data_IF_861130013770
#
_entry.id   IF_861130013770
#
_cell.length_a   1.000
_cell.length_b   1.000
_cell.length_c   1.000
_cell.angle_alpha   90.00
_cell.angle_beta   90.00
_cell.angle_gamma   90.00
#
_symmetry.space_group_name_H-M   'P 1'
#
loop_
_entity.id
_entity.type
_entity.pdbx_description
1 polymer ?
#
# COMPACT_ATOMS: atom_id res chain seq x y z
N UNK A 1 9.25 -22.70 1.54
CA UNK A 1 9.65 -21.59 2.54
C UNK A 1 8.57 -21.01 2.60
N UNK A 2 7.42 -21.03 3.87
CA UNK A 2 6.46 -20.31 3.50
C UNK A 2 6.80 -18.85 4.10
N UNK A 3 6.04 -17.50 3.67
CA UNK A 3 6.10 -16.23 4.45
C UNK A 3 5.52 -16.13 6.10
N UNK A 4 6.41 -15.18 6.58
CA UNK A 4 5.93 -15.11 8.09
C UNK A 4 4.68 -14.54 8.37
N UNK A 5 3.57 -15.32 8.38
CA UNK A 5 2.30 -15.11 8.68
C UNK A 5 2.08 -13.91 9.82
N UNK A 6 2.79 -13.96 11.15
CA UNK A 6 2.92 -13.42 11.79
C UNK A 6 3.05 -11.66 12.37
N UNK A 7 3.85 -11.49 10.77
CA UNK A 7 5.01 -9.99 10.96
C UNK A 7 3.90 -9.02 10.81
N UNK A 8 3.89 -7.89 11.44
CA UNK A 8 3.64 -6.86 11.97
C UNK A 8 4.11 -5.42 11.32
N UNK A 9 3.33 -4.78 10.51
CA UNK A 9 3.81 -4.14 9.24
C UNK A 9 3.47 -2.33 10.37
N UNK A 10 4.12 -1.60 10.09
CA UNK A 10 4.15 -0.66 10.12
C UNK A 10 2.66 0.35 9.30
N UNK A 11 2.13 1.50 10.42
CA UNK A 11 1.07 2.02 9.01
C UNK A 11 2.11 3.14 8.02
N UNK A 12 1.69 3.20 6.98
CA UNK A 12 2.28 3.42 5.66
C UNK A 12 2.41 5.06 5.44
N UNK A 13 2.45 5.72 6.42
CA UNK A 13 2.19 7.29 6.36
C UNK A 13 3.35 7.86 8.15
N UNK A 14 3.10 8.72 8.29
CA UNK A 14 3.91 9.66 9.08
C UNK A 14 3.43 9.55 10.35
N UNK A 15 4.46 9.19 11.68
CA UNK A 15 3.67 9.59 12.70
C UNK A 15 2.97 10.66 13.34
N UNK A 16 2.26 10.69 13.70
CA UNK A 16 0.88 11.84 14.33
C UNK A 16 0.09 12.09 13.14
N UNK A 17 -0.09 11.59 11.97
CA UNK A 17 -1.07 11.87 11.03
C UNK A 17 -2.11 10.23 11.49
N UNK A 18 -2.99 10.43 10.70
CA UNK A 18 -4.41 9.72 11.07
C UNK A 18 -4.80 9.59 9.64
N UNK A 19 -5.49 8.30 9.18
CA UNK A 19 -6.25 8.12 7.82
C UNK A 19 -7.29 6.98 7.86
N UNK A 20 -8.21 7.49 7.58
CA UNK A 20 -9.63 6.80 7.45
C UNK A 20 -9.54 5.59 6.23
N UNK A 21 -9.88 4.06 6.70
CA UNK A 21 -9.75 3.10 5.51
C UNK A 21 -10.87 3.16 5.20
N UNK A 22 -11.17 3.99 3.72
CA UNK A 22 -11.99 4.26 2.66
C UNK A 22 -13.04 2.33 2.26
N UNK A 23 -12.29 1.65 2.01
CA UNK A 23 -11.99 0.34 1.98
C UNK A 23 -11.52 -0.77 2.07
N UNK A 24 -11.78 -1.34 3.07
CA UNK A 24 -10.91 -2.90 4.05
C UNK A 24 -10.76 -4.13 2.70
N UNK A 25 -9.94 -4.97 3.19
CA UNK A 25 -10.21 -6.14 2.77
C UNK A 25 -11.60 -7.20 2.05
N UNK A 26 -12.08 -7.91 1.36
CA UNK A 26 -13.06 -8.15 -0.14
C UNK A 26 -13.81 -7.25 -0.25
N UNK A 27 -13.11 -5.87 0.36
CA UNK A 27 -14.37 -4.72 -0.13
C UNK A 27 -15.59 -4.71 -1.50
N UNK A 28 -16.29 -4.33 -1.35
CA UNK A 28 -17.26 -4.45 -2.58
C UNK A 28 -16.91 -3.58 -3.89
N UNK A 29 -16.49 -2.52 -3.77
CA UNK A 29 -16.10 -2.01 -4.59
C UNK A 29 -14.95 -2.30 -5.49
N UNK A 30 -13.81 -2.46 -5.01
CA UNK A 30 -12.76 -3.04 -5.92
C UNK A 30 -11.88 -4.10 -5.79
N UNK A 31 -11.84 -4.43 -4.19
CA UNK A 31 -11.57 -5.23 -3.64
C UNK A 31 -12.04 -6.64 -3.51
N UNK A 32 -12.76 -7.08 -4.05
CA UNK A 32 -13.74 -8.59 -4.09
C UNK A 32 -12.50 -9.69 -4.13
N UNK A 33 -12.37 -10.71 -3.45
CA UNK A 33 -11.62 -11.40 -3.34
C UNK A 33 -10.18 -10.87 -3.10
N UNK A 34 -9.98 -9.97 -2.61
CA UNK A 34 -8.64 -9.43 -2.64
C UNK A 34 -8.59 -8.69 -0.94
N UNK A 35 -7.23 -9.15 -0.68
CA UNK A 35 -6.52 -8.66 0.54
C UNK A 35 -6.16 -7.04 -0.05
N UNK A 36 -7.07 -6.03 0.43
CA UNK A 36 -6.30 -4.63 0.22
C UNK A 36 -6.96 -4.10 1.06
N UNK A 37 -6.49 -2.62 1.56
CA UNK A 37 -7.26 -1.78 1.94
C UNK A 37 -6.29 -0.20 1.29
N UNK A 38 -7.71 0.53 1.31
CA UNK A 38 -7.67 1.84 0.97
C UNK A 38 -7.64 2.96 1.82
N UNK A 39 -6.16 3.69 2.05
CA UNK A 39 -6.39 4.88 3.12
C UNK A 39 -6.67 6.14 2.47
N UNK A 40 -7.59 7.10 2.59
CA UNK A 40 -8.24 7.89 2.02
C UNK A 40 -6.97 9.26 2.54
N UNK A 41 -6.05 9.76 1.26
CA UNK A 41 -5.40 10.80 1.39
C UNK A 41 -5.56 11.90 0.62
N UNK A 42 -5.26 13.08 0.45
CA UNK A 42 -4.59 13.90 -0.06
C UNK A 42 -3.70 13.32 -1.14
N UNK A 43 -4.12 14.58 -2.15
CA UNK A 43 -2.64 14.32 -3.69
C UNK A 43 -1.62 14.56 -2.72
N UNK A 44 -0.51 14.35 -2.86
CA UNK A 44 0.67 14.67 -2.51
C UNK A 44 1.19 14.21 -0.72
N UNK A 45 0.29 13.42 -0.46
CA UNK A 45 0.58 12.80 1.10
C UNK A 45 1.88 12.05 0.87
N UNK A 46 3.21 12.16 1.64
CA UNK A 46 4.27 11.16 2.15
C UNK A 46 3.23 9.64 2.45
N UNK A 47 4.38 8.55 1.60
CA UNK A 47 3.75 7.14 1.53
C UNK A 47 5.14 6.67 2.01
N UNK A 48 5.37 5.68 3.38
CA UNK A 48 6.22 5.34 3.97
C UNK A 48 6.23 4.10 3.81
N UNK A 49 6.97 3.40 3.83
CA UNK A 49 7.62 1.61 3.58
C UNK A 49 7.03 1.32 5.30
N UNK A 50 5.90 0.33 4.70
CA UNK A 50 5.63 -0.50 5.99
C UNK A 50 6.32 -1.22 6.75
N UNK A 51 7.44 -1.91 6.00
CA UNK A 51 8.41 -3.06 6.26
C UNK A 51 9.55 -3.05 5.14
N UNK A 52 10.85 -3.31 5.88
CA UNK A 52 12.04 -3.60 4.98
C UNK A 52 11.87 -4.42 3.59
N UNK A 53 12.95 -3.52 2.57
CA UNK A 53 12.75 -4.66 1.36
C UNK A 53 13.40 -3.63 0.09
N UNK A 54 13.70 -4.47 -0.85
CA UNK A 54 14.05 -3.53 -2.26
C UNK A 54 13.16 -3.40 -3.03
N UNK A 55 13.18 -2.55 -3.92
CA UNK A 55 11.84 -1.62 -4.97
C UNK A 55 12.02 -2.68 -6.16
N UNK A 56 11.37 -3.50 -6.31
CA UNK A 56 11.01 -3.99 -7.69
C UNK A 56 10.24 -4.17 -8.82
N UNK A 57 9.70 -3.34 -8.49
CA UNK A 57 8.59 -3.04 -9.74
C UNK A 57 8.32 -1.37 -9.50
N UNK A 58 8.72 -0.44 -10.27
CA UNK A 58 7.88 1.12 -10.03
C UNK A 58 7.38 1.91 -11.27
N UNK A 59 6.06 2.13 -11.65
CA UNK A 59 5.37 2.75 -12.34
C UNK A 59 5.00 4.26 -11.74
N UNK A 60 5.58 5.11 -12.45
CA UNK A 60 5.33 6.31 -12.26
C UNK A 60 4.80 7.53 -13.41
N UNK A 61 4.50 7.30 -14.65
CA UNK A 61 4.80 7.87 -15.40
C UNK A 61 3.32 7.88 -16.31
N UNK A 62 2.31 7.63 -15.73
CA UNK A 62 1.15 8.04 -16.19
C UNK A 62 0.04 9.06 -14.83
N UNK A 63 -0.52 9.84 -16.22
CA UNK A 63 -1.03 10.51 -15.62
C UNK A 63 -2.93 10.75 -15.26
N UNK A 64 -3.22 9.60 -16.03
CA UNK A 64 -4.98 9.28 -16.33
C UNK A 64 -5.45 8.74 -14.76
N UNK A 65 -6.49 9.46 -15.03
CA UNK A 65 -7.12 9.10 -14.06
C UNK A 65 -8.98 8.52 -14.24
N UNK A 66 -9.90 7.38 -13.94
CA UNK A 66 -11.31 7.50 -14.35
C UNK A 66 -11.68 6.27 -13.61
N UNK A 67 -12.97 6.62 -12.34
CA UNK A 67 -13.72 6.22 -11.73
C UNK A 67 -14.32 4.35 -12.44
N UNK A 68 -13.52 3.36 -13.69
CA UNK A 68 -13.90 2.50 -14.11
C UNK A 68 -12.69 1.74 -14.56
N UNK A 69 -12.57 -0.04 -14.47
CA UNK A 69 -11.86 -0.22 -14.45
C UNK A 69 -10.76 -0.37 -16.03
N UNK A 70 -11.35 0.18 -16.80
CA UNK A 70 -10.47 0.33 -18.13
C UNK A 70 -9.39 1.00 -17.64
N UNK A 71 -9.46 2.07 -16.81
CA UNK A 71 -8.37 2.98 -16.00
C UNK A 71 -7.28 2.50 -15.09
N UNK A 72 -7.68 1.27 -15.06
CA UNK A 72 -6.57 -0.03 -14.25
C UNK A 72 -5.17 0.24 -14.71
N UNK A 73 -5.37 0.44 -15.97
CA UNK A 73 -3.60 0.41 -16.83
C UNK A 73 -3.18 1.38 -16.77
N UNK A 74 -3.97 2.47 -16.05
CA UNK A 74 -2.68 3.96 -16.11
C UNK A 74 -2.49 4.00 -14.83
N UNK A 75 -2.45 2.47 -13.70
CA UNK A 75 -2.27 2.85 -12.41
C UNK A 75 -0.61 3.27 -11.93
N UNK A 76 -0.40 3.84 -11.75
CA UNK A 76 1.29 4.14 -11.01
C UNK A 76 1.32 3.47 -9.51
N UNK A 77 2.17 3.20 -9.26
CA UNK A 77 2.66 2.41 -8.52
C UNK A 77 4.10 1.77 -8.10
N UNK A 78 4.57 1.43 -6.66
CA UNK A 78 5.74 0.86 -6.20
C UNK A 78 5.22 -0.25 -5.34
N UNK A 79 6.00 -1.33 -5.71
CA UNK A 79 6.04 -2.35 -5.42
C UNK A 79 7.77 -3.20 -4.16
N UNK A 80 7.60 -3.49 -2.68
CA UNK A 80 8.64 -3.86 -2.64
C UNK A 80 8.53 -5.22 -1.83
N UNK A 81 9.59 -5.78 -2.51
CA UNK A 81 9.79 -7.42 -2.01
C UNK A 81 10.67 -7.63 -0.65
N UNK A 82 10.26 -8.31 0.44
CA UNK A 82 10.68 -8.28 1.64
C UNK A 82 11.12 -9.69 1.84
N UNK A 83 12.30 -9.82 2.56
CA UNK A 83 13.16 -10.67 2.81
C UNK A 83 12.77 -12.37 2.88
N UNK A 84 11.14 -12.23 3.42
CA UNK A 84 10.58 -13.90 3.34
C UNK A 84 10.01 -14.00 2.46
N UNK A 85 10.02 -13.18 0.90
CA UNK A 85 9.69 -13.64 -0.27
C UNK A 85 7.81 -12.77 -0.35
N UNK A 86 7.92 -11.73 0.37
CA UNK A 86 6.29 -11.36 0.54
C UNK A 86 6.24 -9.87 -0.53
N UNK A 87 5.61 -9.30 -0.90
CA UNK A 87 5.60 -8.05 -1.82
C UNK A 87 4.70 -7.17 -0.95
N UNK A 88 5.29 -5.80 -0.87
CA UNK A 88 4.25 -4.77 -0.58
C UNK A 88 3.76 -3.98 -2.15
N UNK A 89 2.45 -3.50 -2.29
CA UNK A 89 2.30 -2.85 -3.12
C UNK A 89 1.57 -1.39 -2.64
N UNK A 90 1.94 -0.46 -3.07
CA UNK A 90 1.55 1.02 -2.73
C UNK A 90 1.01 1.52 -4.18
N UNK A 91 -0.23 1.73 -4.76
CA UNK A 91 -0.45 2.04 -5.26
C UNK A 91 -1.52 4.05 -5.43
N UNK A 92 -1.71 3.96 -6.80
CA UNK A 92 -2.27 5.39 -6.97
C UNK A 92 -1.22 6.57 -6.96
N UNK A 93 -0.04 6.63 -6.83
CA UNK A 93 1.24 7.10 -6.43
C UNK A 93 0.95 8.33 -7.27
N UNK A 94 0.86 9.41 -7.21
CA UNK A 94 1.42 10.50 -8.78
C UNK A 94 2.06 10.53 -9.17
N UNK A 95 2.19 11.01 -10.62
CA UNK A 95 3.25 11.39 -11.59
C UNK A 95 4.49 11.71 -11.26
N UNK A 96 5.12 11.03 -11.40
CA UNK A 96 6.83 11.34 -10.57
C UNK A 96 6.85 11.20 -9.40
N UNK A 97 6.33 10.58 -8.76
CA UNK A 97 6.18 10.66 -6.91
C UNK A 97 7.06 9.84 -6.65
N UNK A 98 8.23 9.51 -7.25
CA UNK A 98 9.19 8.70 -6.28
C UNK A 98 11.03 8.83 -6.96
N UNK A 99 11.34 9.44 -5.84
CA UNK A 99 12.85 9.35 -6.03
C UNK A 99 13.71 8.04 -6.08
N UNK A 100 12.80 7.09 -5.53
CA UNK A 100 13.58 5.49 -6.17
C UNK A 100 13.99 4.79 -7.05
N UNK A 101 14.69 3.73 -7.47
CA UNK A 101 14.84 3.05 -8.82
C UNK A 101 14.70 1.65 -8.50
N UNK A 102 14.47 0.87 -9.81
CA UNK A 102 14.46 -0.53 -9.44
C UNK A 102 15.75 -1.03 -8.72
N UNK A 103 15.68 -1.77 -8.10
CA UNK A 103 16.84 -2.33 -6.91
C UNK A 103 17.39 -1.73 -6.04
N UNK A 104 16.64 -0.70 -5.54
CA UNK A 104 16.88 0.35 -4.19
C UNK A 104 16.76 -0.45 -3.13
N UNK A 105 17.28 -0.68 -2.07
CA UNK A 105 17.40 -1.03 -0.74
C UNK A 105 15.49 0.28 -0.19
N UNK A 106 15.03 -0.53 0.85
CA UNK A 106 14.45 0.86 1.17
C UNK A 106 14.19 0.44 3.15
N UNK A 107 14.53 1.14 3.55
CA UNK A 107 13.92 0.91 5.56
C UNK A 107 12.44 0.91 5.74
N UNK A 108 11.88 0.42 6.65
CA UNK A 108 10.72 0.81 7.23
C UNK A 108 10.72 2.40 7.54
N UNK A 109 9.47 2.85 7.61
CA UNK A 109 9.05 4.17 7.61
C UNK A 109 9.76 5.54 6.73
N UNK A 110 10.66 4.95 6.20
CA UNK A 110 11.30 5.97 5.22
C UNK A 110 10.43 6.19 3.84
N UNK A 111 9.96 7.62 3.58
CA UNK A 111 9.23 8.17 2.24
C UNK A 111 9.80 7.53 1.44
N UNK A 112 8.74 6.94 0.36
CA UNK A 112 8.81 6.04 -1.10
C UNK A 112 8.86 6.59 -2.21
N UNK A 113 7.31 7.14 -1.67
CA UNK A 113 6.28 8.15 -2.62
C UNK A 113 5.46 9.00 -2.36
N UNK A 114 4.52 9.60 -2.68
CA UNK A 114 3.79 10.09 -2.53
C UNK A 114 2.32 9.89 -3.57
N UNK A 115 1.02 9.94 -2.69
CA UNK A 115 -0.01 9.51 -2.91
C UNK A 115 -0.40 10.57 -4.06
N UNK A 116 -1.15 9.86 -4.73
CA UNK A 116 -1.84 10.62 -5.93
C UNK A 116 -3.14 10.13 -6.53
N UNK A 117 -4.20 10.53 -7.39
CA UNK A 117 -5.18 10.13 -8.09
C UNK A 117 -5.17 9.49 -9.32
N UNK A 118 -4.20 8.60 -9.73
CA UNK A 118 -3.93 8.00 -11.25
C UNK A 118 -4.13 6.63 -11.34
N UNK A 119 -5.20 6.37 -12.12
CA UNK A 119 -5.86 5.14 -12.55
C UNK A 119 -7.13 4.86 -12.16
N UNK A 120 -7.28 3.39 -11.92
CA UNK A 120 -8.72 3.28 -11.37
C UNK A 120 -9.12 3.82 -10.08
N UNK A 121 -9.90 5.23 -9.59
CA UNK A 121 -9.62 5.87 -8.90
C UNK A 121 -11.63 6.53 -8.95
N UNK A 122 -11.69 7.20 -7.36
CA UNK A 122 -12.83 7.87 -7.54
C UNK A 122 -12.50 9.34 -6.99
N UNK A 123 -10.95 8.75 -6.45
CA UNK A 123 -10.31 10.21 -5.72
C UNK A 123 -9.12 10.17 -4.93
N UNK A 124 -8.60 11.12 -4.50
CA UNK A 124 -6.71 10.43 -3.93
C UNK A 124 -7.37 9.62 -2.69
N UNK A 125 -6.34 8.71 -2.82
CA UNK A 125 -6.19 7.64 -1.91
C UNK A 125 -4.62 6.50 -2.21
N UNK A 126 -4.16 6.21 -1.24
CA UNK A 126 -3.39 4.87 -1.40
C UNK A 126 -4.48 3.47 -0.79
N UNK A 127 -4.18 3.05 -1.98
CA UNK A 127 -4.15 1.36 -2.77
C UNK A 127 -3.17 0.91 -1.71
N UNK A 128 -3.39 0.33 -0.60
CA UNK A 128 -2.24 -0.93 -0.42
C UNK A 128 -2.53 -2.21 0.29
N UNK A 129 -1.86 -3.25 -0.81
CA UNK A 129 -1.74 -4.53 -0.71
C UNK A 129 -0.07 -5.50 -0.28
N UNK A 130 -0.55 -6.61 0.17
CA UNK A 130 0.62 -7.23 0.50
C UNK A 130 0.33 -8.34 -0.83
N UNK A 131 1.48 -9.07 -0.80
CA UNK A 131 1.13 -10.28 -1.64
C UNK A 131 2.09 -11.72 -1.47
N UNK A 132 2.02 -12.92 -1.32
CA UNK A 132 2.90 -14.42 -0.95
C UNK A 132 2.90 -14.65 -2.84
N UNK A 133 3.94 -15.07 -3.38
CA UNK A 133 4.39 -16.02 -4.96
C UNK A 133 3.86 -16.71 -4.34
N UNK A 134 2.47 -17.54 -4.98
CA UNK A 134 2.04 -18.85 -5.47
C UNK A 134 2.68 -19.62 -6.47
N UNK A 135 2.71 -20.74 -6.52
CA UNK A 135 2.30 -21.28 -7.65
C UNK A 135 2.29 -21.05 -9.35
N UNK A 136 1.44 -20.22 -9.38
CA UNK A 136 0.49 -20.25 -10.76
C UNK A 136 0.29 -18.49 -10.43
N UNK A 137 0.38 -18.12 -9.26
CA UNK A 137 -0.21 -17.01 -9.00
C UNK A 137 -0.05 -15.85 -8.11
N UNK A 138 0.05 -14.74 -7.71
CA UNK A 138 0.26 -14.22 -6.87
C UNK A 138 -1.23 -13.71 -5.85
N UNK A 139 -0.73 -14.10 -4.44
CA UNK A 139 -1.91 -14.47 -3.76
C UNK A 139 -1.93 -13.42 -2.95
N UNK A 140 -2.85 -12.47 -2.56
CA UNK A 140 -3.26 -11.47 -1.47
C UNK A 140 -2.92 -11.91 -0.32
N UNK A 141 -2.90 -11.23 0.73
CA UNK A 141 -2.48 -11.83 1.98
C UNK A 141 -2.91 -10.84 3.09
N UNK A 142 -3.68 -10.70 4.29
CA UNK A 142 -3.84 -10.17 4.70
C UNK A 142 -3.20 -9.66 5.74
N UNK A 143 -2.56 -8.16 6.38
CA UNK A 143 -1.32 -7.74 6.74
C UNK A 143 -2.55 -6.78 8.21
N UNK A 144 -1.53 -7.53 9.06
CA UNK A 144 -1.53 -7.04 10.74
C UNK A 144 -0.43 -5.70 10.47
N UNK A 145 -1.34 -4.30 11.14
CA UNK A 145 -0.71 -2.93 11.17
C UNK A 145 -0.83 -2.71 12.59
N UNK A 146 0.53 -2.37 13.29
CA UNK A 146 0.72 -1.65 14.35
C UNK A 146 -0.14 -0.48 14.89
N UNK A 147 -1.02 -0.23 15.83
CA UNK A 147 -1.42 0.87 16.22
C UNK A 147 -0.94 0.99 17.87
N UNK A 148 -1.75 2.10 18.86
CA UNK A 148 -1.43 2.06 20.23
C UNK A 148 0.03 2.11 20.44
N UNK A 149 0.80 3.13 20.21
CA UNK A 149 2.38 3.32 20.17
C UNK A 149 3.21 2.13 19.50
N UNK A 150 2.35 1.17 18.99
CA UNK A 150 3.29 0.19 18.61
C UNK A 150 3.13 -1.12 19.48
N UNK A 151 2.55 -1.12 20.35
CA UNK A 151 2.55 -2.31 21.47
C UNK A 151 1.15 -3.46 20.63
N UNK A 152 0.34 -2.66 19.49
CA UNK A 152 -0.91 -3.89 19.22
C UNK A 152 -0.62 -3.92 17.73
N UNK A 153 -1.10 -5.07 17.53
CA UNK A 153 -1.30 -4.99 15.65
C UNK A 153 -2.60 -5.91 15.28
N UNK A 154 -3.05 -5.18 14.49
CA UNK A 154 -4.75 -5.64 13.95
C UNK A 154 -4.80 -5.64 12.72
N UNK A 155 -5.72 -6.11 12.27
CA UNK A 155 -6.08 -5.98 10.74
C UNK A 155 -7.26 -4.94 11.02
N UNK A 156 -7.11 -4.29 9.51
CA UNK A 156 -7.78 -2.31 9.90
C UNK A 156 -8.97 -2.65 9.33
N UNK A 157 -10.25 -2.69 9.64
CA UNK A 157 -11.33 -2.05 9.16
C UNK A 157 -12.02 -1.14 8.47
N UNK A 158 -12.67 -1.52 7.91
CA UNK A 158 -13.33 -0.28 6.84
C UNK A 158 -14.27 0.66 7.75
N UNK A 159 -13.51 2.03 7.52
CA UNK A 159 -14.70 2.48 8.32
C UNK A 159 -14.12 3.45 9.18
N UNK A 160 -13.34 2.70 9.65
CA UNK A 160 -12.23 2.69 10.98
C UNK A 160 -11.04 4.14 10.51
N UNK A 161 -10.80 4.88 11.25
CA UNK A 161 -9.68 5.81 11.76
C UNK A 161 -8.22 5.60 12.15
N UNK A 162 -7.20 5.38 11.28
CA UNK A 162 -6.35 5.06 12.26
C UNK A 162 -5.30 5.98 12.45
N UNK A 163 -4.58 5.95 13.34
CA UNK A 163 -3.12 7.34 14.02
C UNK A 163 -2.27 6.25 13.96
N UNK A 164 -1.32 6.74 13.50
CA UNK A 164 0.25 5.85 13.59
C UNK A 164 1.00 7.55 14.63
N UNK A 165 0.90 6.52 16.07
CA UNK A 165 1.38 7.19 17.23
C UNK A 165 2.99 6.79 17.96
N UNK A 166 4.10 5.90 16.88
CA UNK A 166 5.08 5.71 16.92
C UNK A 166 6.14 5.67 16.25
#
# INVERSE_FOLDING_TARGET
>A
TGFDSRFEYDLPFQKGKSYKVYQGYNGSFSHKNQNAIDFTMAEGTEILTARDGIIVQLVQNNTESCPREDCRKYNNYITVMHNDGTFANYSHIRYNGSVYKLGDPVKKGVVIAYSGNVGWTSGPHLHFSCFSAGFEKMNSIETKFRIEKGDKAVLLTEGNTYLRDY
#
